data_IF_524764451301
#
_entry.id   IF_524764451301
#
_cell.length_a   1.000
_cell.length_b   1.000
_cell.length_c   1.000
_cell.angle_alpha   90.00
_cell.angle_beta   90.00
_cell.angle_gamma   90.00
#
_symmetry.space_group_name_H-M   'P 1'
#
loop_
_entity.id
_entity.type
_entity.pdbx_description
1 polymer ?
#
# COMPACT_ATOMS: atom_id res chain seq x y z
N UNK A 1 -14.86 -12.84 15.24
CA UNK A 1 -13.87 -12.32 14.07
C UNK A 1 -13.04 -13.45 13.78
N UNK A 2 -12.93 -14.03 12.94
CA UNK A 2 -11.93 -14.93 12.80
C UNK A 2 -10.51 -14.59 12.58
N UNK A 3 -9.29 -15.45 12.97
CA UNK A 3 -8.06 -15.17 12.98
C UNK A 3 -7.84 -14.82 11.66
N UNK A 4 -8.38 -15.30 10.45
CA UNK A 4 -8.02 -15.15 9.26
C UNK A 4 -8.06 -13.35 8.53
N UNK A 5 -9.08 -13.25 9.29
CA UNK A 5 -9.63 -11.59 9.33
C UNK A 5 -8.55 -10.47 10.03
N UNK A 6 -8.09 -11.02 11.04
CA UNK A 6 -7.12 -10.22 11.61
C UNK A 6 -5.51 -10.03 10.72
N UNK A 7 -4.91 -12.11 10.33
CA UNK A 7 -4.02 -11.92 9.58
C UNK A 7 -4.33 -10.96 8.32
N UNK A 8 -5.45 -11.20 7.58
CA UNK A 8 -5.47 -10.38 6.48
C UNK A 8 -5.68 -9.03 6.69
N UNK A 9 -5.75 -8.40 7.78
CA UNK A 9 -5.90 -6.83 7.97
C UNK A 9 -4.39 -6.72 8.15
N UNK A 10 -3.27 -7.53 9.21
CA UNK A 10 -2.30 -6.75 8.90
C UNK A 10 -1.65 -7.00 7.55
N UNK A 11 -2.04 -7.97 6.50
CA UNK A 11 -1.10 -8.28 5.38
C UNK A 11 -1.72 -6.41 4.71
N UNK A 12 -2.67 -6.14 4.70
CA UNK A 12 -2.87 -4.47 4.14
C UNK A 12 -2.57 -3.59 4.72
N UNK A 13 -1.93 -3.85 6.16
CA UNK A 13 -1.54 -2.45 6.93
C UNK A 13 -0.31 -2.85 6.59
N UNK A 14 1.12 -3.77 6.60
CA UNK A 14 2.10 -4.08 5.34
C UNK A 14 1.92 -3.28 4.37
N UNK A 15 0.98 -3.71 3.65
CA UNK A 15 1.00 -3.43 2.73
C UNK A 15 0.51 -1.87 1.97
N UNK A 16 -0.06 -1.17 2.75
CA UNK A 16 -0.82 0.32 2.98
C UNK A 16 0.52 1.14 3.53
N UNK A 17 1.32 0.54 4.23
CA UNK A 17 2.79 1.07 4.92
C UNK A 17 3.89 0.99 3.64
N UNK A 18 3.47 -0.05 3.25
CA UNK A 18 4.46 -0.26 1.60
C UNK A 18 4.48 0.96 0.84
N UNK A 19 3.36 1.23 0.63
CA UNK A 19 2.97 2.38 -0.53
C UNK A 19 3.54 3.54 0.11
N UNK A 20 2.86 4.29 1.34
CA UNK A 20 3.69 5.52 1.85
C UNK A 20 5.10 4.94 1.79
N UNK A 21 5.64 4.46 2.08
CA UNK A 21 7.03 4.35 1.92
C UNK A 21 7.59 4.39 0.91
N UNK A 22 7.05 3.62 -0.49
CA UNK A 22 7.21 3.74 -1.76
C UNK A 22 7.19 4.74 -2.37
N UNK A 23 6.21 6.00 -2.07
CA UNK A 23 5.73 6.83 -2.86
C UNK A 23 6.50 8.37 -1.76
N UNK A 24 7.14 7.61 -0.10
CA UNK A 24 7.50 9.05 0.12
C UNK A 24 6.57 9.84 0.51
N UNK A 25 5.29 9.63 0.90
CA UNK A 25 4.00 10.04 1.62
C UNK A 25 4.40 10.87 2.53
N UNK A 26 3.42 12.32 2.87
CA UNK A 26 4.45 13.49 3.98
C UNK A 26 3.85 12.68 5.37
N UNK A 27 4.64 12.44 5.89
CA UNK A 27 4.95 12.19 7.29
C UNK A 27 3.66 13.04 8.43
N UNK A 28 3.89 14.63 7.94
CA UNK A 28 3.14 15.02 8.86
C UNK A 28 1.33 14.59 8.79
N UNK A 29 1.44 13.92 8.00
CA UNK A 29 -0.13 13.43 8.20
C UNK A 29 -0.42 12.85 8.93
N UNK A 30 -1.64 12.84 9.98
CA UNK A 30 -1.73 12.10 11.15
C UNK A 30 -1.63 10.67 10.71
N UNK A 31 -2.33 10.06 9.80
CA UNK A 31 -2.72 8.57 9.41
C UNK A 31 -1.17 8.09 9.14
N UNK A 32 -0.45 8.92 8.39
CA UNK A 32 0.68 8.40 7.71
C UNK A 32 1.74 8.13 9.65
N UNK A 33 1.42 9.34 10.14
CA UNK A 33 2.48 9.37 10.90
C UNK A 33 1.97 8.28 12.58
N UNK A 34 0.86 7.71 12.26
CA UNK A 34 0.32 7.08 13.15
C UNK A 34 0.81 5.83 12.76
N UNK A 35 0.93 4.79 11.35
CA UNK A 35 1.76 3.71 10.81
C UNK A 35 3.61 3.69 10.98
N UNK A 36 3.66 5.07 10.84
CA UNK A 36 5.52 5.13 11.34
C UNK A 36 5.47 5.02 12.72
N UNK A 37 4.47 5.11 13.95
CA UNK A 37 5.01 4.93 15.27
C UNK A 37 4.59 3.23 15.28
N UNK A 38 3.44 3.11 14.67
CA UNK A 38 3.75 1.36 14.76
C UNK A 38 4.56 0.85 14.48
N UNK A 39 5.00 1.17 13.37
CA UNK A 39 6.08 0.54 12.70
C UNK A 39 7.65 0.44 13.36
N UNK A 40 7.92 1.53 14.19
CA UNK A 40 9.04 2.32 14.73
C UNK A 40 9.52 1.10 15.60
N UNK A 41 9.20 0.00 16.33
CA UNK A 41 9.34 -1.42 17.23
C UNK A 41 10.13 -2.26 16.10
N UNK A 42 8.95 -2.53 15.24
CA UNK A 42 8.99 -3.43 14.79
C UNK A 42 10.54 -3.34 13.29
N UNK A 43 11.36 -2.10 13.31
CA UNK A 43 12.25 -1.58 12.39
C UNK A 43 13.08 -1.57 12.95
N UNK A 44 13.33 -1.76 14.56
CA UNK A 44 14.39 -2.04 15.32
C UNK A 44 14.71 -3.90 15.17
N UNK A 45 14.10 -4.48 15.02
CA UNK A 45 13.87 -5.91 15.15
C UNK A 45 14.10 -6.36 13.84
N UNK A 46 13.32 -6.39 12.96
CA UNK A 46 13.55 -6.38 11.34
C UNK A 46 14.30 -5.47 10.44
N UNK A 47 15.32 -5.72 10.24
CA UNK A 47 16.22 -4.93 9.15
C UNK A 47 17.00 -5.58 8.20
N UNK A 48 16.44 -6.33 7.32
CA UNK A 48 17.03 -7.38 6.59
C UNK A 48 18.22 -6.29 5.17
N UNK A 49 17.34 -5.75 4.65
CA UNK A 49 17.68 -4.79 3.49
C UNK A 49 18.20 -3.43 4.53
N UNK A 50 18.43 -2.93 3.51
CA UNK A 50 19.43 -1.04 3.21
C UNK A 50 18.24 -0.26 3.23
N UNK A 51 17.23 -0.24 2.66
CA UNK A 51 15.88 0.18 2.39
C UNK A 51 14.63 -0.23 2.83
N UNK A 52 14.37 0.38 3.67
CA UNK A 52 12.71 0.10 4.55
C UNK A 52 11.33 -0.17 3.60
N UNK A 53 11.52 0.12 2.15
CA UNK A 53 10.58 -0.41 1.77
C UNK A 53 10.73 -1.94 1.23
N UNK A 54 11.62 -2.69 0.96
CA UNK A 54 11.89 -3.35 0.77
C UNK A 54 11.21 -4.56 2.15
N UNK A 55 12.31 -4.23 3.23
CA UNK A 55 11.79 -4.65 4.54
C UNK A 55 10.06 -4.89 5.21
N UNK A 56 9.54 -3.85 4.63
CA UNK A 56 7.89 -3.92 4.90
C UNK A 56 7.27 -4.81 3.70
N UNK A 57 7.69 -4.39 2.55
CA UNK A 57 7.42 -5.23 1.63
C UNK A 57 7.62 -7.02 2.13
N UNK A 58 8.35 -7.23 2.60
CA UNK A 58 9.15 -8.50 2.81
C UNK A 58 8.01 -9.26 3.82
N UNK A 59 7.98 -8.21 5.73
CA UNK A 59 6.96 -8.59 6.22
C UNK A 59 5.59 -8.79 5.55
N UNK A 60 4.72 -8.14 4.82
CA UNK A 60 4.18 -7.78 4.21
C UNK A 60 3.51 -9.42 3.71
N UNK A 61 4.80 -10.09 2.55
CA UNK A 61 4.56 -11.36 2.49
C UNK A 61 4.77 -12.20 3.40
N UNK A 62 5.23 -11.94 4.28
CA UNK A 62 5.50 -13.53 5.66
C UNK A 62 4.21 -13.28 6.02
N UNK A 63 4.07 -12.34 6.41
CA UNK A 63 2.65 -11.88 7.03
C UNK A 63 1.44 -13.32 6.39
N UNK A 64 1.48 -13.20 5.13
CA UNK A 64 0.56 -13.65 4.57
C UNK A 64 0.39 -15.01 3.76
N UNK A 65 1.91 -15.21 3.86
CA UNK A 65 2.10 -16.78 3.62
C UNK A 65 2.37 -17.85 5.13
N UNK A 66 2.28 -17.13 5.94
CA UNK A 66 2.42 -17.82 7.26
C UNK A 66 1.11 -18.03 7.51
N UNK A 67 -0.33 -16.76 7.36
CA UNK A 67 -1.42 -16.96 7.39
C UNK A 67 -1.68 -18.27 6.21
N UNK A 68 -1.62 -18.19 5.29
CA UNK A 68 -2.03 -19.34 4.32
C UNK A 68 -1.38 -20.43 4.81
N UNK A 69 -0.29 -20.72 5.44
CA UNK A 69 0.26 -21.96 5.91
C UNK A 69 -0.83 -22.53 7.28
N UNK A 70 -1.30 -21.66 8.06
CA UNK A 70 -1.75 -22.06 9.09
C UNK A 70 -3.49 -22.45 8.93
N UNK A 71 -3.74 -22.39 7.39
CA UNK A 71 -4.87 -22.27 7.30
C UNK A 71 -5.28 -23.54 5.81
N UNK A 72 -4.01 -23.82 5.24
CA UNK A 72 -4.18 -24.07 4.04
C UNK A 72 -3.12 -25.45 3.95
N UNK A 73 -2.30 -25.67 5.12
CA UNK A 73 -1.01 -26.51 5.13
C UNK A 73 -1.85 -27.92 5.19
N UNK A 74 -3.04 -28.56 4.91
CA UNK A 74 -3.38 -29.67 4.62
C UNK A 74 -4.02 -30.12 3.02
N UNK A 75 -2.78 -30.38 1.68
CA UNK A 75 -3.01 -30.43 1.04
C UNK A 75 -2.33 -29.76 -0.29
N UNK A 76 -1.83 -28.47 0.03
CA UNK A 76 -0.60 -28.06 -0.70
C UNK A 76 0.51 -28.05 -0.67
N UNK A 77 1.44 -27.94 -1.45
CA UNK A 77 3.11 -27.91 -1.23
C UNK A 77 3.36 -26.28 -0.82
N UNK A 78 4.25 -26.22 0.13
CA UNK A 78 4.75 -24.98 0.93
C UNK A 78 5.08 -23.97 -0.58
N UNK A 79 5.97 -24.20 -1.74
CA UNK A 79 6.10 -23.36 -2.86
C UNK A 79 4.57 -23.09 -3.65
N UNK A 80 3.90 -23.57 -3.81
CA UNK A 80 2.53 -23.28 -4.24
C UNK A 80 1.79 -22.01 -3.26
N UNK A 81 1.56 -22.08 -1.76
CA UNK A 81 1.30 -21.20 -0.76
C UNK A 81 2.69 -20.07 -1.32
N UNK A 82 3.60 -20.18 -0.87
CA UNK A 82 4.41 -18.68 -1.35
C UNK A 82 3.80 -18.02 -2.40
N UNK A 83 3.75 -18.49 -3.68
CA UNK A 83 3.35 -18.02 -4.97
C UNK A 83 2.30 -17.50 -4.41
N UNK A 84 0.97 -18.25 -4.37
CA UNK A 84 0.02 -17.51 -3.68
C UNK A 84 0.03 -16.39 -3.25
N UNK A 85 1.13 -16.31 -1.79
CA UNK A 85 1.21 -14.93 -0.69
C UNK A 85 1.89 -13.96 -1.85
N UNK A 86 2.66 -13.83 -2.66
CA UNK A 86 3.39 -13.00 -3.33
C UNK A 86 1.90 -12.66 -4.71
N UNK A 87 1.52 -13.43 -4.76
CA UNK A 87 0.03 -12.86 -6.16
C UNK A 87 -1.08 -12.46 -5.26
N UNK A 88 -1.34 -12.45 -4.30
CA UNK A 88 -2.47 -12.09 -2.84
C UNK A 88 -1.84 -10.89 -2.59
N UNK A 89 -0.20 -10.78 -2.26
CA UNK A 89 0.07 -9.33 -1.70
C UNK A 89 0.50 -8.46 -2.80
N UNK A 90 0.76 -8.45 -4.00
CA UNK A 90 0.74 -7.71 -5.08
C UNK A 90 -0.90 -7.62 -5.47
N UNK A 91 -1.58 -8.50 -6.05
CA UNK A 91 -2.76 -7.89 -5.91
C UNK A 91 -3.75 -6.88 -4.89
N UNK A 92 -3.09 -6.88 -3.47
CA UNK A 92 -3.46 -5.87 -2.08
C UNK A 92 -2.99 -4.37 -2.60
N UNK A 93 -1.01 -4.55 -3.44
CA UNK A 93 -1.45 -3.46 -3.52
C UNK A 93 -1.26 -2.78 -4.76
N UNK A 94 -1.72 -3.36 -5.52
CA UNK A 94 -2.62 -3.30 -6.85
C UNK A 94 -3.81 -2.35 -6.75
N UNK A 95 -4.32 -3.37 -5.77
CA UNK A 95 -6.03 -2.46 -5.76
C UNK A 95 -5.95 -1.18 -4.69
N UNK A 96 -4.58 -0.65 -3.80
CA UNK A 96 -4.78 0.21 -3.26
C UNK A 96 -4.34 1.55 -3.72
N UNK A 97 -3.29 0.91 -5.17
CA UNK A 97 -3.19 2.61 -5.81
C UNK A 97 -4.10 2.51 -6.78
N UNK A 98 -4.90 1.53 -7.14
CA UNK A 98 -5.79 1.80 -8.15
C UNK A 98 -7.17 2.63 -7.18
N UNK A 99 -7.85 1.71 -6.40
CA UNK A 99 -8.52 2.81 -5.99
C UNK A 99 -8.30 4.27 -5.52
N UNK A 100 -7.41 4.52 -5.40
CA UNK A 100 -6.73 5.98 -4.43
C UNK A 100 -6.73 6.55 -5.65
N UNK A 101 -6.16 6.23 -6.82
CA UNK A 101 -6.20 7.27 -8.26
C UNK A 101 -7.73 7.50 -8.40
N UNK A 102 -8.79 6.27 -8.97
CA UNK A 102 -9.71 6.81 -9.16
C UNK A 102 -10.41 7.94 -8.19
N UNK A 103 -10.25 7.55 -6.83
CA UNK A 103 -10.95 8.25 -5.83
C UNK A 103 -10.00 9.92 -5.47
N UNK A 104 -9.09 9.36 -5.87
CA UNK A 104 -8.20 11.03 -5.73
C UNK A 104 -8.56 11.54 -7.08
N UNK A 105 -8.79 11.13 -8.27
CA UNK A 105 -8.91 12.32 -9.65
C UNK A 105 -10.50 12.63 -9.21
N UNK A 106 -11.38 11.92 -8.90
CA UNK A 106 -12.83 12.22 -8.64
C UNK A 106 -12.57 13.78 -7.63
N UNK A 107 -11.95 13.87 -6.48
CA UNK A 107 -11.35 14.37 -5.51
C UNK A 107 -10.86 15.72 -5.62
N UNK A 108 -10.30 15.50 -6.76
CA UNK A 108 -9.22 16.61 -7.79
C UNK A 108 -10.78 17.76 -8.19
N UNK A 109 -11.68 16.93 -8.44
CA UNK A 109 -12.75 17.33 -9.59
C UNK A 109 -13.82 18.53 -8.30
N UNK A 110 -13.72 17.78 -7.07
CA UNK A 110 -15.00 17.54 -6.39
C UNK A 110 -14.60 18.29 -5.41
N UNK A 111 -13.62 18.59 -4.56
CA UNK A 111 -12.81 18.44 -3.37
C UNK A 111 -11.30 19.30 -3.37
N UNK A 112 -10.51 20.06 -4.18
CA UNK A 112 -9.64 19.94 -4.51
C UNK A 112 -8.81 20.46 -3.19
N UNK A 113 -9.53 20.87 -2.55
CA UNK A 113 -9.18 22.19 -0.80
C UNK A 113 -9.63 21.28 -0.17
N UNK A 114 -9.96 19.74 -0.22
CA UNK A 114 -10.47 19.55 1.21
C UNK A 114 -8.80 19.37 2.36
N UNK A 115 -9.86 19.70 3.60
CA UNK A 115 -9.00 19.97 4.86
C UNK A 115 -9.07 18.52 5.55
N UNK A 116 -10.03 17.42 5.21
CA UNK A 116 -9.66 15.98 5.65
C UNK A 116 -8.69 15.31 5.39
N UNK A 117 -8.14 14.61 6.31
CA UNK A 117 -7.02 13.82 6.55
C UNK A 117 -6.69 13.13 5.67
N UNK A 118 -7.96 12.01 5.56
CA UNK A 118 -8.21 10.88 4.70
C UNK A 118 -8.06 11.41 3.54
N UNK A 119 -8.77 11.84 2.92
CA UNK A 119 -8.76 12.68 1.69
C UNK A 119 -7.71 13.33 1.01
N UNK A 120 -6.87 13.93 1.96
CA UNK A 120 -5.75 14.62 1.93
C UNK A 120 -4.36 13.30 1.37
N UNK A 121 -4.47 12.53 2.01
CA UNK A 121 -3.64 11.04 1.71
C UNK A 121 -3.82 10.75 0.85
N UNK A 122 -5.16 9.88 -0.21
CA UNK A 122 -5.60 10.05 -0.60
C UNK A 122 -5.53 10.65 -1.95
N UNK A 123 -5.38 11.51 -2.32
CA UNK A 123 -5.46 12.74 -3.10
C UNK A 123 -3.27 12.81 -3.47
N UNK A 124 -2.88 12.48 -2.26
CA UNK A 124 -0.95 12.40 -2.47
C UNK A 124 -0.64 11.06 -3.09
N UNK A 125 -1.45 10.02 -2.26
CA UNK A 125 -0.89 8.92 -3.19
C UNK A 125 -1.32 9.18 -4.89
N UNK A 126 -2.75 9.02 -4.78
CA UNK A 126 -3.17 9.48 -6.66
C UNK A 126 -2.10 10.57 -7.19
N UNK A 127 -1.38 11.60 -7.06
CA UNK A 127 -0.46 11.96 -7.44
C UNK A 127 0.66 11.53 -7.57
N UNK A 128 1.33 11.27 -6.80
CA UNK A 128 2.49 10.18 -6.67
C UNK A 128 2.24 9.09 -7.45
N UNK A 129 0.79 8.67 -7.30
CA UNK A 129 1.36 7.36 -8.53
C UNK A 129 1.39 7.64 -9.76
N UNK A 130 0.62 9.02 -10.50
CA UNK A 130 0.39 9.01 -11.68
C UNK A 130 1.51 9.95 -12.40
N UNK A 131 2.01 10.79 -11.29
CA UNK A 131 3.38 11.45 -11.66
C UNK A 131 4.10 11.14 -12.88
N UNK A 132 4.70 9.87 -12.29
CA UNK A 132 5.57 9.18 -13.45
C UNK A 132 4.97 8.85 -14.47
N UNK A 133 3.72 8.75 -15.35
CA UNK A 133 3.01 8.39 -16.21
C UNK A 133 2.65 9.77 -16.75
N UNK A 134 2.36 10.66 -16.13
CA UNK A 134 2.07 11.88 -16.54
C UNK A 134 2.87 12.84 -17.05
N UNK A 135 4.60 12.46 -17.06
CA UNK A 135 5.84 13.40 -17.78
C UNK A 135 5.58 11.95 -19.16
N UNK A 136 5.00 11.28 -19.60
CA UNK A 136 4.90 10.63 -21.33
C UNK A 136 3.72 11.28 -21.62
N UNK A 137 2.82 10.94 -21.23
CA UNK A 137 1.68 11.91 -21.58
C UNK A 137 1.03 13.20 -22.14
N UNK A 138 1.17 13.29 -23.43
CA UNK A 138 0.97 14.26 -23.85
C UNK A 138 -0.37 14.49 -23.47
N UNK A 139 -0.33 16.71 -23.14
CA UNK A 139 -1.98 16.87 -22.96
C UNK A 139 -3.13 16.73 -24.14
N UNK A 140 -3.88 15.47 -23.79
CA UNK A 140 -4.94 15.40 -24.72
C UNK A 140 -6.00 15.90 -24.58
N UNK A 141 -5.85 17.01 -26.25
CA UNK A 141 -6.81 18.19 -26.28
C UNK A 141 -7.19 19.17 -25.36
N UNK A 142 -6.51 19.53 -24.46
CA UNK A 142 -6.73 20.69 -23.85
C UNK A 142 -7.14 20.38 -21.88
N UNK A 143 -7.22 18.84 -21.97
CA UNK A 143 -7.64 17.87 -20.88
C UNK A 143 -6.29 17.74 -19.92
N UNK A 144 -6.31 18.56 -18.89
CA UNK A 144 -5.20 18.38 -18.24
C UNK A 144 -5.58 17.06 -17.03
N UNK A 145 -4.77 16.17 -17.46
CA UNK A 145 -5.01 14.82 -16.29
C UNK A 145 -4.18 14.80 -15.56
N UNK A 146 -3.40 15.66 -15.03
CA UNK A 146 -2.40 15.66 -13.84
C UNK A 146 -3.38 16.25 -13.28
N UNK A 147 -3.39 15.89 -11.43
CA UNK A 147 -3.60 16.13 -10.52
C UNK A 147 -3.14 17.56 -9.73
#
# INVERSE_FOLDING_TARGET
MNIENHISFLNYFFVLFFVFNLLKVNYFNPIVGFFVKLYKPISKIFKVFRLQAINILILAVLVKFLSLLAFFNEGYSVSIIFAVSLIQTTLVFVNIIFYSVIVGVILSWVAPNTENVLLQLIQEISYKSLYPISKYLPSAGGLDFSP
#
